data_IF_384471418159
#
_entry.id   IF_384471418159
#
_cell.length_a   1.000
_cell.length_b   1.000
_cell.length_c   1.000
_cell.angle_alpha   90.00
_cell.angle_beta   90.00
_cell.angle_gamma   90.00
#
_symmetry.space_group_name_H-M   'P 1'
#
loop_
_entity.id
_entity.type
_entity.pdbx_description
1 polymer ?
#
# COMPACT_ATOMS: atom_id res chain seq x y z
N UNK A 1 20.43 -8.55 -4.09
CA UNK A 1 20.60 -8.17 -2.95
C UNK A 1 21.44 -7.68 -2.01
N UNK A 2 21.75 -7.00 -0.49
CA UNK A 2 22.98 -6.30 -0.34
C UNK A 2 22.96 -6.99 1.07
N UNK A 3 24.20 -7.76 1.20
CA UNK A 3 25.12 -8.06 2.63
C UNK A 3 25.49 -6.98 3.32
N UNK A 4 25.24 -6.81 4.26
CA UNK A 4 25.81 -6.34 5.40
C UNK A 4 26.74 -6.90 6.41
N UNK A 5 27.78 -6.82 6.16
CA UNK A 5 28.70 -7.97 7.14
C UNK A 5 28.79 -7.73 9.01
N UNK A 6 28.56 -8.93 9.30
CA UNK A 6 27.82 -8.51 11.07
C UNK A 6 26.68 -8.41 11.30
N UNK A 7 25.54 -7.59 10.30
CA UNK A 7 24.43 -7.17 10.46
C UNK A 7 23.30 -7.95 10.96
N UNK A 8 22.18 -7.74 11.69
CA UNK A 8 21.17 -8.86 11.95
C UNK A 8 19.94 -7.73 11.05
N UNK A 9 19.59 -9.68 10.88
CA UNK A 9 17.96 -9.18 9.64
C UNK A 9 17.22 -8.60 10.71
N UNK A 10 16.03 -7.33 9.98
CA UNK A 10 15.24 -6.48 10.82
C UNK A 10 14.28 -7.91 11.24
N UNK A 11 14.03 -7.31 12.22
CA UNK A 11 12.93 -8.32 13.34
C UNK A 11 11.84 -6.98 13.90
N UNK A 12 10.73 -7.53 14.00
CA UNK A 12 9.47 -6.70 14.22
C UNK A 12 8.57 -7.75 15.11
N UNK A 13 8.50 -7.59 16.73
CA UNK A 13 7.87 -8.22 17.77
C UNK A 13 6.11 -7.42 17.73
N UNK A 14 5.50 -8.01 17.51
CA UNK A 14 3.73 -7.67 17.67
C UNK A 14 3.16 -8.12 19.10
N UNK A 15 2.71 -7.24 19.91
CA UNK A 15 1.96 -7.95 21.19
C UNK A 15 0.81 -7.28 20.63
N UNK A 16 0.02 -8.59 20.29
CA UNK A 16 -1.44 -8.23 20.25
C UNK A 16 -1.91 -8.00 21.66
N UNK A 17 -3.79 -7.58 22.27
CA UNK A 17 -4.65 -7.39 23.41
C UNK A 17 -5.47 -8.36 22.93
N UNK A 18 -6.24 -8.92 24.08
CA UNK A 18 -7.47 -9.93 24.17
C UNK A 18 -7.92 -10.35 23.18
N UNK A 19 -8.34 -8.47 22.11
CA UNK A 19 -9.07 -9.32 20.87
C UNK A 19 -8.57 -9.94 19.88
N UNK A 20 -7.00 -9.78 20.03
CA UNK A 20 -6.16 -10.06 18.26
C UNK A 20 -5.63 -8.86 18.05
N UNK A 21 -5.99 -7.68 18.59
CA UNK A 21 -5.84 -6.33 17.64
C UNK A 21 -4.30 -6.38 18.42
N UNK A 22 -3.53 -5.14 17.65
CA UNK A 22 -2.30 -4.86 17.37
C UNK A 22 -1.92 -4.28 18.87
N UNK A 23 -1.74 -3.86 19.74
CA UNK A 23 -1.59 -3.16 20.90
C UNK A 23 -0.42 -2.73 20.85
N UNK A 24 0.91 -3.28 20.61
CA UNK A 24 2.38 -2.45 20.13
C UNK A 24 3.15 -2.93 19.50
N UNK A 25 4.12 -2.67 18.70
CA UNK A 25 4.65 -3.21 17.90
C UNK A 25 6.27 -3.02 18.01
N UNK A 26 7.44 -3.22 18.37
CA UNK A 26 8.93 -3.04 18.78
C UNK A 26 9.42 -3.89 17.65
N UNK A 27 10.18 -2.83 16.60
CA UNK A 27 10.99 -3.20 15.72
C UNK A 27 12.23 -2.55 15.58
N UNK A 28 13.43 -3.89 15.52
CA UNK A 28 14.65 -3.23 15.29
C UNK A 28 14.71 -3.49 13.31
N UNK A 29 14.96 -2.36 12.65
CA UNK A 29 14.65 -2.10 10.87
C UNK A 29 16.64 -1.70 10.59
N UNK A 30 17.14 -1.05 11.80
CA UNK A 30 18.09 -0.65 11.57
C UNK A 30 19.29 -0.86 10.16
N UNK A 31 18.93 -2.02 10.08
CA UNK A 31 19.57 -3.05 8.99
C UNK A 31 19.74 -2.14 7.52
N UNK A 32 17.94 -1.65 7.41
CA UNK A 32 17.63 -0.85 6.08
C UNK A 32 18.67 0.46 5.73
N UNK A 33 18.96 1.30 7.21
CA UNK A 33 19.86 2.55 6.79
C UNK A 33 21.33 1.78 6.04
N UNK A 34 21.80 0.82 5.35
CA UNK A 34 22.16 0.58 4.72
C UNK A 34 22.29 0.22 3.34
N UNK A 35 21.00 0.50 3.23
CA UNK A 35 20.57 0.94 1.61
C UNK A 35 20.20 2.28 1.68
N UNK A 36 21.68 3.19 1.12
CA UNK A 36 21.93 4.34 0.76
C UNK A 36 21.52 5.32 -0.55
N UNK A 37 21.80 6.13 -1.00
CA UNK A 37 21.41 6.58 -2.56
C UNK A 37 22.73 5.61 -2.82
N UNK A 38 23.91 5.86 -2.41
CA UNK A 38 25.07 5.20 -3.44
C UNK A 38 24.98 3.72 -3.32
N UNK A 39 24.21 2.84 -2.70
CA UNK A 39 23.82 2.02 -2.66
C UNK A 39 22.94 1.35 -4.00
N UNK A 40 21.62 2.07 -3.94
CA UNK A 40 20.54 2.38 -4.85
C UNK A 40 21.36 2.70 -6.08
N UNK A 41 22.28 3.74 -6.49
CA UNK A 41 22.95 4.17 -7.85
C UNK A 41 23.30 3.02 -8.59
N UNK A 42 23.95 1.87 -7.74
CA UNK A 42 24.89 1.03 -8.35
C UNK A 42 23.82 -0.09 -8.48
N UNK A 43 22.43 0.03 -8.63
CA UNK A 43 21.64 -1.02 -8.73
C UNK A 43 20.24 -0.45 -9.80
N UNK A 44 20.68 1.05 -10.28
CA UNK A 44 19.31 2.00 -11.01
C UNK A 44 18.80 1.00 -12.03
N UNK A 45 20.12 0.65 -12.68
CA UNK A 45 20.04 -0.24 -14.18
C UNK A 45 19.24 -1.27 -13.89
N UNK A 46 19.65 -1.67 -12.85
CA UNK A 46 18.65 -3.06 -12.78
C UNK A 46 16.70 -2.80 -12.14
N UNK A 47 17.07 -1.59 -11.55
CA UNK A 47 15.31 -1.37 -11.10
C UNK A 47 14.97 -0.59 -12.63
N UNK A 48 15.30 0.31 -13.13
CA UNK A 48 14.87 0.66 -14.68
C UNK A 48 14.64 -0.35 -15.46
N UNK A 49 14.85 -1.43 -15.54
CA UNK A 49 14.26 -2.72 -16.30
C UNK A 49 13.58 -3.07 -15.56
N UNK A 50 12.99 -2.72 -14.67
CA UNK A 50 11.76 -3.74 -13.91
C UNK A 50 10.47 -3.27 -15.08
N UNK A 51 9.16 -3.41 -14.82
CA UNK A 51 8.09 -3.10 -14.96
C UNK A 51 7.69 -2.43 -14.21
N UNK A 52 7.47 -2.48 -12.90
CA UNK A 52 7.43 -1.58 -11.75
C UNK A 52 8.22 -1.69 -10.65
N UNK A 53 8.30 -0.87 -9.80
CA UNK A 53 9.30 -0.77 -8.73
C UNK A 53 8.21 -0.30 -7.43
N UNK A 54 8.53 -1.23 -6.52
CA UNK A 54 8.02 -0.87 -5.24
C UNK A 54 8.95 -0.42 -3.90
N UNK A 55 8.56 0.29 -3.20
CA UNK A 55 9.17 1.05 -2.08
C UNK A 55 8.56 1.55 -0.72
N UNK A 56 9.12 0.76 0.41
CA UNK A 56 8.13 1.14 1.44
C UNK A 56 8.84 2.26 2.29
N UNK A 57 8.36 2.65 3.43
CA UNK A 57 9.23 4.27 4.04
C UNK A 57 9.88 3.59 5.62
N UNK A 58 10.62 1.64 5.48
CA UNK A 58 11.41 0.96 6.09
C UNK A 58 12.79 2.19 5.95
N UNK A 59 13.32 2.45 4.82
CA UNK A 59 14.49 2.94 4.35
C UNK A 59 14.60 4.75 4.70
N UNK A 60 15.85 5.25 4.50
CA UNK A 60 15.99 6.31 5.09
C UNK A 60 15.41 7.34 3.85
N UNK A 61 15.23 8.76 4.33
CA UNK A 61 14.63 9.77 3.47
C UNK A 61 15.51 10.03 2.36
N UNK A 62 16.71 10.08 2.56
CA UNK A 62 17.40 10.45 1.49
C UNK A 62 17.63 9.09 0.53
N UNK A 63 17.26 8.08 0.83
CA UNK A 63 17.06 6.62 0.12
C UNK A 63 15.84 6.71 -0.96
N UNK A 64 14.86 7.18 -0.11
CA UNK A 64 13.28 7.43 -0.67
C UNK A 64 13.58 8.53 -1.70
N UNK A 65 13.86 9.82 -1.68
CA UNK A 65 14.68 10.78 -2.41
C UNK A 65 15.49 10.56 -3.59
N UNK A 66 16.47 9.73 -3.61
CA UNK A 66 17.28 9.38 -4.69
C UNK A 66 16.01 8.65 -5.50
N UNK A 67 15.36 7.58 -5.11
CA UNK A 67 14.29 6.24 -5.89
C UNK A 67 13.04 7.81 -6.47
N UNK A 68 12.70 8.50 -6.16
CA UNK A 68 11.72 9.18 -6.41
C UNK A 68 12.34 10.17 -7.28
N UNK A 69 13.53 10.50 -7.16
CA UNK A 69 14.16 11.55 -8.51
C UNK A 69 14.85 10.72 -9.14
N UNK A 70 15.26 9.77 -9.46
CA UNK A 70 16.01 9.00 -10.11
C UNK A 70 15.46 7.80 -11.18
N UNK A 71 14.33 6.94 -10.34
CA UNK A 71 13.69 5.74 -10.70
C UNK A 71 12.77 6.18 -12.08
N UNK A 72 13.20 6.07 -13.15
CA UNK A 72 11.89 6.21 -14.34
C UNK A 72 10.84 5.09 -14.52
N UNK A 73 11.30 3.78 -13.95
CA UNK A 73 9.32 2.66 -14.25
C UNK A 73 8.41 3.52 -13.34
N UNK A 74 7.49 2.73 -13.06
CA UNK A 74 6.33 3.22 -11.85
C UNK A 74 6.62 2.87 -10.92
N UNK A 75 6.51 3.74 -10.09
CA UNK A 75 7.53 3.88 -8.76
C UNK A 75 5.88 3.77 -7.65
N UNK A 76 5.51 2.56 -7.06
CA UNK A 76 4.46 2.24 -5.90
C UNK A 76 4.80 2.43 -4.59
N UNK A 77 4.32 3.44 -3.65
CA UNK A 77 4.67 2.89 -2.38
C UNK A 77 4.02 2.85 -1.52
N UNK A 78 4.18 2.67 0.04
CA UNK A 78 3.20 1.85 1.06
C UNK A 78 4.10 2.83 2.01
N UNK A 79 3.09 3.64 3.13
CA UNK A 79 3.68 4.69 4.16
C UNK A 79 3.93 3.85 5.03
N UNK A 80 3.19 2.73 5.19
CA UNK A 80 3.76 2.27 6.66
C UNK A 80 3.46 2.19 8.22
N UNK A 81 3.27 3.40 8.19
CA UNK A 81 3.13 4.13 9.68
C UNK A 81 3.15 5.63 9.41
N UNK A 82 2.22 5.82 10.44
CA UNK A 82 2.20 7.54 10.14
C UNK A 82 3.22 8.17 10.62
N UNK A 83 3.95 7.90 11.39
CA UNK A 83 5.37 8.76 11.46
C UNK A 83 6.09 8.90 10.76
N UNK A 84 5.90 7.42 9.95
CA UNK A 84 7.18 7.39 8.43
C UNK A 84 6.72 8.08 6.90
N UNK A 85 5.50 7.90 7.42
CA UNK A 85 4.93 8.91 5.95
C UNK A 85 5.56 10.15 6.19
N UNK A 86 5.78 10.72 7.06
CA UNK A 86 6.33 12.00 7.10
C UNK A 86 7.50 12.32 6.18
N UNK A 87 8.24 11.08 5.91
CA UNK A 87 9.27 10.61 5.19
C UNK A 87 9.46 11.49 3.51
N UNK A 88 8.09 10.95 3.21
CA UNK A 88 7.22 11.23 1.80
C UNK A 88 7.12 13.06 1.71
N UNK A 89 6.99 13.76 2.62
CA UNK A 89 6.55 15.03 2.31
C UNK A 89 7.68 15.89 1.31
N UNK A 90 7.18 16.25 0.13
CA UNK A 90 7.54 16.91 -1.24
C UNK A 90 8.00 16.01 -2.21
N UNK A 91 7.98 14.61 -1.78
CA UNK A 91 7.89 13.46 -3.04
C UNK A 91 6.74 12.37 -3.62
N UNK A 92 5.71 12.76 -2.84
CA UNK A 92 4.61 12.38 -3.54
C UNK A 92 4.21 12.52 -5.24
N UNK A 93 4.39 13.16 -5.55
CA UNK A 93 4.28 13.53 -7.14
C UNK A 93 5.41 13.00 -7.81
N UNK A 94 6.51 12.03 -7.88
CA UNK A 94 7.06 10.99 -8.12
C UNK A 94 6.91 9.71 -8.20
N UNK A 95 5.11 9.23 -7.56
CA UNK A 95 5.20 7.92 -7.23
C UNK A 95 3.64 7.55 -7.95
N UNK A 96 3.97 6.55 -8.63
CA UNK A 96 2.59 6.08 -9.92
C UNK A 96 1.32 6.00 -8.70
N UNK A 97 1.74 5.31 -7.88
CA UNK A 97 0.26 4.65 -6.49
C UNK A 97 1.04 4.89 -5.54
N UNK A 98 0.23 4.85 -4.16
CA UNK A 98 0.60 4.82 -2.83
C UNK A 98 -1.22 4.32 -2.28
N UNK A 99 -0.67 3.58 -1.09
CA UNK A 99 -2.14 2.94 -0.75
C UNK A 99 -1.56 3.23 0.34
N UNK A 100 -1.67 4.33 1.55
CA UNK A 100 -1.93 4.70 2.70
C UNK A 100 -3.13 4.18 3.33
N UNK A 101 -3.54 3.94 4.78
CA UNK A 101 -4.61 4.13 5.21
C UNK A 101 -5.45 5.18 5.91
N UNK A 102 -6.61 5.43 6.55
CA UNK A 102 -6.94 6.79 6.63
C UNK A 102 -6.07 7.72 7.59
N UNK A 103 -5.23 6.92 8.19
CA UNK A 103 -4.53 7.50 9.20
C UNK A 103 -3.10 8.03 8.85
N UNK A 104 -2.86 7.87 7.90
CA UNK A 104 -1.71 7.72 6.81
C UNK A 104 -2.03 8.51 5.63
N UNK A 105 -3.21 8.61 5.37
CA UNK A 105 -3.48 9.94 4.76
C UNK A 105 -3.78 11.06 5.55
N UNK A 106 -4.00 11.02 6.65
CA UNK A 106 -4.54 12.36 7.42
C UNK A 106 -3.28 12.82 7.79
N UNK A 107 -1.64 11.85 7.83
CA UNK A 107 -0.71 12.50 8.52
C UNK A 107 0.15 13.24 7.21
N UNK A 108 -0.41 12.56 5.91
CA UNK A 108 0.05 13.27 4.31
C UNK A 108 -0.53 14.50 4.23
N UNK A 109 -1.54 14.83 4.60
CA UNK A 109 -2.69 15.73 3.73
C UNK A 109 -2.97 16.66 4.77
N UNK A 110 -2.76 16.67 6.30
CA UNK A 110 -3.18 17.72 7.02
C UNK A 110 -4.92 17.90 7.32
N UNK A 111 -5.33 16.48 6.83
CA UNK A 111 -7.00 16.29 6.92
C UNK A 111 -7.22 15.40 7.70
N UNK A 112 -8.57 15.92 8.78
CA UNK A 112 -8.99 14.84 9.68
C UNK A 112 -10.08 14.25 9.22
N UNK A 113 -10.03 12.70 8.85
CA UNK A 113 -10.90 11.84 7.96
C UNK A 113 -12.09 11.02 9.21
N UNK A 114 -13.15 11.64 8.72
CA UNK A 114 -14.40 11.66 10.09
C UNK A 114 -15.60 11.58 8.90
N UNK A 115 -15.80 11.91 7.58
CA UNK A 115 -16.94 11.58 6.87
C UNK A 115 -15.86 10.99 5.50
N UNK A 116 -17.07 11.24 4.50
CA UNK A 116 -17.19 10.84 3.04
C UNK A 116 -16.07 11.89 2.51
N UNK A 117 -16.94 12.92 2.51
CA UNK A 117 -16.42 14.70 1.96
C UNK A 117 -14.81 14.84 2.56
N UNK A 118 -14.44 14.60 3.65
CA UNK A 118 -13.04 14.51 4.40
C UNK A 118 -12.11 13.45 4.03
N UNK A 119 -12.65 12.33 3.71
CA UNK A 119 -11.80 11.61 2.52
C UNK A 119 -11.61 11.35 1.40
N UNK A 120 -13.05 12.08 0.67
CA UNK A 120 -12.49 12.70 -1.00
C UNK A 120 -11.46 13.77 -0.79
N UNK A 121 -11.29 14.51 0.32
CA UNK A 121 -10.62 16.16 0.55
C UNK A 121 -9.45 15.69 0.62
N UNK A 122 -8.96 14.57 1.73
CA UNK A 122 -7.64 14.09 1.70
C UNK A 122 -7.37 12.56 0.05
N UNK A 123 -7.42 12.36 -0.56
CA UNK A 123 -7.64 11.59 -1.36
C UNK A 123 -7.17 12.81 -2.70
N UNK A 124 -7.62 14.01 -2.72
CA UNK A 124 -7.52 14.78 -3.85
C UNK A 124 -6.07 15.78 -3.50
N UNK A 125 -5.92 15.76 -2.33
CA UNK A 125 -4.93 16.51 -1.57
C UNK A 125 -4.01 16.12 -1.92
N UNK A 126 -3.96 14.62 -2.03
CA UNK A 126 -2.56 13.26 -2.05
C UNK A 126 -2.17 13.59 -3.91
N UNK A 127 -3.58 13.57 -4.84
CA UNK A 127 -3.49 13.83 -6.01
C UNK A 127 -2.55 15.02 -6.64
N UNK A 128 -3.32 16.10 -6.19
CA UNK A 128 -2.96 17.77 -6.20
C UNK A 128 -1.32 17.65 -6.31
N UNK A 129 -1.00 16.90 -5.35
CA UNK A 129 0.56 16.75 -5.58
C UNK A 129 1.71 16.25 -6.73
N UNK A 130 1.22 15.56 -7.40
CA UNK A 130 1.09 15.05 -8.72
C UNK A 130 1.31 13.49 -8.42
N UNK A 131 0.81 13.03 -7.31
CA UNK A 131 0.72 11.36 -7.00
C UNK A 131 -0.59 11.13 -8.34
N UNK A 132 0.09 9.86 -8.79
CA UNK A 132 -0.83 9.66 -10.06
C UNK A 132 -2.55 8.54 -9.85
N UNK A 133 -2.58 7.74 -8.79
CA UNK A 133 -2.81 6.95 -8.13
C UNK A 133 -3.29 6.90 -6.69
N UNK A 134 -4.03 7.05 -5.93
CA UNK A 134 -4.07 6.87 -4.38
C UNK A 134 -5.05 5.55 -4.30
N UNK A 135 -4.82 4.90 -3.15
CA UNK A 135 -5.73 3.73 -2.25
C UNK A 135 -5.55 3.45 -1.37
N UNK A 136 -7.24 4.39 -0.72
CA UNK A 136 -6.94 4.81 1.01
C UNK A 136 -7.66 3.38 1.65
N UNK A 137 -6.92 2.92 2.67
CA UNK A 137 -7.95 1.68 2.91
C UNK A 137 -8.47 1.71 3.93
N UNK A 138 -9.52 1.37 4.53
CA UNK A 138 -10.37 2.18 5.58
C UNK A 138 -10.84 0.58 6.69
N UNK A 139 -10.25 -0.12 6.25
CA UNK A 139 -10.10 -1.29 7.45
C UNK A 139 -12.11 -2.02 7.05
N UNK A 140 -12.30 -2.45 7.44
CA UNK A 140 -13.85 -3.07 7.53
C UNK A 140 -14.60 -2.34 6.66
N UNK A 141 -14.53 -0.77 5.84
CA UNK A 141 -15.41 -0.23 5.33
C UNK A 141 -15.05 0.41 3.99
N UNK A 142 -13.67 -0.63 3.67
CA UNK A 142 -13.38 -1.10 2.32
C UNK A 142 -12.38 0.42 2.05
N UNK A 143 -12.22 0.65 0.70
CA UNK A 143 -11.50 1.01 -0.34
C UNK A 143 -11.89 2.12 -0.93
N UNK A 144 -11.20 3.51 -0.31
CA UNK A 144 -11.58 4.56 -1.91
C UNK A 144 -9.93 4.77 -2.68
N UNK A 145 -10.17 4.65 -4.07
CA UNK A 145 -9.44 4.62 -4.76
C UNK A 145 -9.46 6.03 -5.83
N UNK A 146 -8.94 6.41 -6.18
CA UNK A 146 -8.35 8.01 -6.91
C UNK A 146 -7.45 7.96 -7.72
N UNK A 147 -7.13 8.66 -9.05
CA UNK A 147 -6.52 8.96 -10.28
C UNK A 147 -7.46 9.88 -11.23
N UNK A 148 -6.30 9.83 -12.28
CA UNK A 148 -6.71 10.71 -13.35
C UNK A 148 -8.17 10.53 -13.76
N UNK A 149 -8.44 9.41 -13.84
CA UNK A 149 -10.11 8.85 -14.50
C UNK A 149 -11.31 9.04 -13.22
N UNK A 150 -11.09 9.65 -11.89
CA UNK A 150 -12.21 9.54 -11.47
C UNK A 150 -11.52 9.33 -9.59
N UNK A 151 -12.33 9.31 -8.98
CA UNK A 151 -12.37 8.50 -7.61
C UNK A 151 -13.66 7.14 -7.58
N UNK A 152 -13.34 6.63 -6.80
CA UNK A 152 -14.28 5.56 -6.42
C UNK A 152 -14.03 4.77 -5.26
N UNK A 153 -14.98 4.32 -4.53
CA UNK A 153 -15.06 3.80 -2.99
C UNK A 153 -16.07 2.44 -3.20
N UNK A 154 -14.81 0.85 -2.93
CA UNK A 154 -15.78 -0.06 -3.24
C UNK A 154 -15.69 -0.47 -1.73
N UNK A 155 -17.02 -0.99 -0.94
CA UNK A 155 -17.10 -1.90 0.44
C UNK A 155 -16.11 -3.01 0.37
N UNK A 156 -15.42 -3.13 1.69
CA UNK A 156 -14.82 -4.40 2.00
C UNK A 156 -15.83 -5.65 1.59
N UNK A 157 -15.06 -6.65 0.92
CA UNK A 157 -15.43 -8.08 0.51
C UNK A 157 -15.67 -8.71 1.59
N UNK A 158 -16.23 -9.55 2.00
CA UNK A 158 -17.20 -10.36 2.94
C UNK A 158 -15.90 -11.56 3.44
N UNK A 159 -15.43 -11.83 4.60
CA UNK A 159 -14.15 -12.21 4.76
C UNK A 159 -14.76 -12.93 5.94
N UNK A 160 -14.19 -14.46 6.53
CA UNK A 160 -13.89 -14.72 8.23
C UNK A 160 -12.60 -14.38 8.54
N UNK A 161 -13.01 -13.24 9.28
CA UNK A 161 -11.39 -12.33 9.68
C UNK A 161 -10.97 -13.55 10.76
N UNK A 162 -9.84 -14.02 10.55
CA UNK A 162 -8.57 -14.57 11.33
C UNK A 162 -7.76 -13.67 11.87
N UNK A 163 -7.29 -13.06 11.21
CA UNK A 163 -5.83 -11.81 11.57
C UNK A 163 -5.60 -10.80 10.31
N UNK A 164 -5.85 -9.92 10.68
CA UNK A 164 -5.63 -8.47 9.60
C UNK A 164 -3.90 -8.32 9.63
N UNK A 165 -3.07 -8.89 9.61
CA UNK A 165 -1.66 -8.47 9.97
C UNK A 165 -1.27 -9.05 8.33
N UNK A 166 -0.69 -8.19 7.99
CA UNK A 166 -0.04 -8.72 6.56
C UNK A 166 -1.30 -8.28 5.12
N UNK A 167 -2.29 -7.90 5.36
CA UNK A 167 -3.75 -7.52 4.88
C UNK A 167 -3.09 -6.38 3.87
N UNK A 168 -2.53 -5.20 4.53
CA UNK A 168 -2.30 -4.07 3.68
C UNK A 168 -0.91 -4.53 2.60
N UNK A 169 0.16 -4.68 3.07
CA UNK A 169 1.02 -5.44 1.79
C UNK A 169 0.57 -5.99 0.99
N UNK A 170 -0.61 -6.94 1.27
CA UNK A 170 -0.49 -8.10 0.27
C UNK A 170 -1.61 -6.82 -1.04
N UNK A 171 -2.42 -6.42 -0.09
CA UNK A 171 -3.58 -5.27 -1.04
C UNK A 171 -2.32 -4.39 -1.81
N UNK A 172 -1.46 -3.84 -1.59
CA UNK A 172 -0.32 -3.13 -2.35
C UNK A 172 -0.20 -4.41 -3.52
N UNK A 173 0.75 -5.41 -3.00
CA UNK A 173 0.84 -6.73 -4.06
C UNK A 173 -0.44 -6.75 -4.59
N UNK A 174 -1.32 -7.08 -5.08
CA UNK A 174 -2.34 -7.00 -5.49
C UNK A 174 -2.57 -5.29 -6.86
N UNK A 175 -2.50 -4.17 -6.02
CA UNK A 175 -2.34 -2.90 -6.65
C UNK A 175 -1.40 -3.38 -8.08
N UNK A 176 -0.13 -3.33 -7.59
CA UNK A 176 0.99 -3.71 -8.47
C UNK A 176 0.40 -4.50 -9.61
N UNK A 177 -0.03 -6.02 -9.31
CA UNK A 177 -0.46 -7.27 -9.90
C UNK A 177 -1.41 -6.50 -10.91
N UNK A 178 -2.96 -6.06 -10.92
CA UNK A 178 -3.34 -5.20 -11.32
C UNK A 178 -2.85 -4.39 -12.31
N UNK A 179 -2.20 -3.61 -11.81
CA UNK A 179 -1.13 -2.52 -12.60
C UNK A 179 -0.64 -2.82 -13.99
N UNK A 180 0.18 -4.58 -13.70
CA UNK A 180 1.02 -5.23 -14.43
C UNK A 180 -0.55 -5.87 -15.77
N UNK A 181 -1.24 -6.23 -14.98
CA UNK A 181 -2.20 -6.99 -16.06
C UNK A 181 -2.96 -5.90 -16.95
N UNK A 182 -2.71 -4.90 -16.70
CA UNK A 182 -3.26 -3.64 -17.34
C UNK A 182 -4.90 -3.24 -17.07
N UNK A 183 -5.30 -3.38 -15.94
CA UNK A 183 -6.58 -3.41 -15.40
C UNK A 183 -6.41 -1.62 -15.41
N UNK A 184 -7.86 -1.16 -15.03
CA UNK A 184 -8.05 0.03 -14.66
C UNK A 184 -7.89 0.41 -13.20
N UNK A 185 -8.62 1.91 -12.48
CA UNK A 185 -8.48 1.74 -11.49
C UNK A 185 -9.53 0.99 -10.40
N UNK A 186 -10.66 0.80 -11.34
CA UNK A 186 -11.76 -0.43 -10.64
C UNK A 186 -11.29 -1.79 -10.65
N UNK A 187 -10.46 -1.93 -11.59
CA UNK A 187 -9.74 -3.59 -11.03
C UNK A 187 -9.13 -3.66 -10.27
N UNK A 188 -8.24 -2.34 -10.40
CA UNK A 188 -6.77 -2.39 -9.44
C UNK A 188 -7.28 -2.34 -8.01
N UNK A 189 -8.28 -1.29 -7.37
CA UNK A 189 -9.42 -1.75 -6.17
C UNK A 189 -10.19 -2.62 -6.05
N UNK A 190 -10.77 -3.45 -6.95
CA UNK A 190 -11.05 -4.70 -7.03
C UNK A 190 -10.50 -6.30 -6.33
N UNK A 191 -9.27 -6.11 -7.18
CA UNK A 191 -8.13 -7.12 -6.53
C UNK A 191 -7.49 -6.59 -5.10
N UNK A 192 -7.28 -5.33 -4.88
CA UNK A 192 -6.75 -4.52 -4.06
C UNK A 192 -7.82 -5.43 -2.91
N UNK A 193 -9.15 -5.34 -2.45
CA UNK A 193 -10.26 -6.02 -1.75
C UNK A 193 -10.05 -6.97 -1.86
N UNK A 194 -10.01 -8.06 -2.78
CA UNK A 194 -10.07 -9.89 -2.76
C UNK A 194 -8.98 -10.02 -2.01
N UNK A 195 -7.80 -9.72 -2.44
CA UNK A 195 -6.55 -9.86 -1.71
C UNK A 195 -6.32 -9.85 -0.04
N UNK A 196 -6.81 -8.52 0.39
CA UNK A 196 -7.40 -8.36 1.71
C UNK A 196 -7.91 -9.12 2.29
N UNK A 197 -9.16 -8.95 1.77
CA UNK A 197 -10.26 -10.17 2.20
C UNK A 197 -10.04 -11.72 2.09
N UNK A 198 -9.11 -12.79 1.26
CA UNK A 198 -8.31 -13.55 1.27
C UNK A 198 -7.28 -14.20 2.62
N UNK A 199 -6.56 -12.74 2.43
CA UNK A 199 -5.23 -12.56 3.29
C UNK A 199 -5.94 -12.54 5.25
N UNK A 200 -7.20 -11.86 5.42
CA UNK A 200 -7.44 -11.85 6.51
C UNK A 200 -8.05 -12.90 7.11
N UNK A 201 -8.68 -14.40 6.43
CA UNK A 201 -8.73 -15.47 6.02
C UNK A 201 -7.87 -16.60 7.22
N UNK A 202 -6.42 -15.61 7.37
CA UNK A 202 -5.53 -16.65 7.12
C UNK A 202 -5.10 -16.48 8.95
N UNK A 203 -4.30 -17.37 9.58
CA UNK A 203 -3.65 -16.54 11.04
C UNK A 203 -1.97 -16.53 10.62
N UNK A 204 -1.53 -16.80 9.14
CA UNK A 204 -0.17 -16.01 8.53
C UNK A 204 -0.52 -15.49 7.89
N UNK A 205 0.84 -14.26 8.11
CA UNK A 205 1.42 -13.01 7.41
C UNK A 205 0.96 -13.15 5.72
N UNK A 206 1.08 -14.12 5.41
CA UNK A 206 0.85 -14.63 3.70
C UNK A 206 0.28 -15.80 4.19
N UNK A 207 -1.02 -15.61 3.17
CA UNK A 207 -2.14 -16.29 3.37
C UNK A 207 -1.79 -17.98 2.11
N UNK A 208 -1.61 -18.75 2.20
CA UNK A 208 -0.37 -19.78 1.46
C UNK A 208 -1.58 -19.91 0.26
N UNK A 209 -2.99 -19.68 0.68
CA UNK A 209 -3.61 -20.12 -0.44
C UNK A 209 -4.02 -18.78 -1.55
N UNK A 210 -3.09 -17.81 -1.12
CA UNK A 210 -2.92 -16.40 -2.23
C UNK A 210 -2.63 -16.98 -3.68
N UNK A 211 -3.44 -17.22 -4.50
CA UNK A 211 -2.98 -16.99 -6.09
C UNK A 211 -4.20 -16.38 -6.71
N UNK A 212 -3.42 -15.88 -7.83
CA UNK A 212 -3.85 -15.12 -8.90
C UNK A 212 -5.65 -15.41 -9.43
N UNK A 213 -6.21 -17.05 -8.95
CA UNK A 213 -6.87 -17.35 -9.80
C UNK A 213 -8.30 -17.27 -8.87
N UNK A 214 -7.78 -17.01 -7.21
CA UNK A 214 -8.46 -17.34 -6.13
C UNK A 214 -8.83 -15.59 -6.20
N UNK A 215 -7.68 -14.86 -6.41
CA UNK A 215 -8.37 -13.13 -6.67
C UNK A 215 -9.19 -13.27 -7.77
N UNK A 216 -9.23 -13.24 -8.76
CA UNK A 216 -10.42 -13.52 -9.58
C UNK A 216 -11.32 -13.85 -9.54
N UNK A 217 -11.28 -15.08 -8.51
CA UNK A 217 -12.63 -15.92 -8.10
C UNK A 217 -13.14 -14.78 -7.06
N UNK A 218 -12.78 -14.82 -6.36
CA UNK A 218 -12.96 -13.36 -5.34
C UNK A 218 -13.90 -11.79 -5.90
N UNK A 219 -13.08 -11.33 -7.00
CA UNK A 219 -13.32 -10.31 -7.61
C UNK A 219 -14.71 -10.54 -8.22
N UNK A 220 -14.66 -11.73 -8.82
CA UNK A 220 -16.41 -11.84 -9.50
C UNK A 220 -17.47 -12.28 -8.59
N UNK A 221 -17.04 -13.00 -7.31
CA UNK A 221 -18.51 -13.19 -6.49
C UNK A 221 -18.85 -12.07 -6.15
N UNK A 222 -17.90 -10.74 -5.38
CA UNK A 222 -18.25 -9.69 -5.06
C UNK A 222 -18.84 -8.98 -6.07
N UNK A 223 -18.13 -8.64 -7.37
CA UNK A 223 -19.02 -8.11 -8.78
C UNK A 223 -20.36 -8.26 -9.03
N UNK A 224 -20.59 -9.69 -8.50
CA UNK A 224 -21.96 -10.27 -8.75
C UNK A 224 -22.80 -9.64 -7.41
N UNK A 225 -22.25 -9.52 -6.79
CA UNK A 225 -23.46 -8.71 -5.00
C UNK A 225 -23.11 -7.32 -5.33
N UNK A 226 -22.28 -6.75 -5.83
CA UNK A 226 -22.21 -5.51 -5.98
C UNK A 226 -22.64 -4.33 -6.69
N UNK A 227 -23.40 -3.26 -5.61
CA UNK A 227 -24.12 -2.16 -6.37
C UNK A 227 -22.47 -1.21 -6.26
N UNK A 228 -21.97 -0.65 -7.52
CA UNK A 228 -21.01 0.65 -7.53
C UNK A 228 -21.96 1.67 -7.04
N UNK A 229 -21.43 2.27 -6.26
CA UNK A 229 -22.32 3.56 -6.21
C UNK A 229 -21.46 4.69 -7.30
N UNK A 230 -21.99 5.22 -8.12
CA UNK A 230 -21.44 5.97 -9.08
C UNK A 230 -21.55 7.18 -8.47
N UNK A 231 -20.39 7.88 -8.38
CA UNK A 231 -20.11 8.94 -8.08
C UNK A 231 -20.79 10.34 -9.00
N UNK A 232 -21.55 11.06 -8.52
CA UNK A 232 -22.51 12.04 -9.21
C UNK A 232 -21.35 13.38 -8.90
#
# INVERSE_FOLDING_TARGET
SVTVPGGTTSTCLFILDEHGDLSQAIADMGILDSLTPSVLERRLDLIDRATACFVDTNISRESLRFLAEHVSTPLFCDPVSTSKATKLSGLLGHFHAMKPNALEAEALTGVTIHDEKSLELAAKKLLDTGLEQVFISLGADGLLCAGQDGMLRLPSYSADVVSATGSGDAMMGAIIWAHLQGEDLEGACAAGLAVAAICTESASTVNPNLTAEAVRQRMAEAGATGKVLSAN
#
